data_IF_516570802126
#
_entry.id   IF_516570802126
#
_cell.length_a   1.000
_cell.length_b   1.000
_cell.length_c   1.000
_cell.angle_alpha   90.00
_cell.angle_beta   90.00
_cell.angle_gamma   90.00
#
_symmetry.space_group_name_H-M   'P 1'
#
loop_
_entity.id
_entity.type
_entity.pdbx_description
1 polymer ?
#
# COMPACT_ATOMS: atom_id res chain seq x y z
N UNK A 1 -3.69 10.95 1.47
CA UNK A 1 -3.44 9.91 0.10
C UNK A 1 -2.35 10.51 -0.20
N UNK A 2 -1.14 9.53 -0.52
CA UNK A 2 0.19 9.98 -1.19
C UNK A 2 -0.17 10.50 -2.88
N UNK A 3 0.44 11.68 -2.93
CA UNK A 3 0.16 12.33 -4.49
C UNK A 3 1.20 11.47 -5.17
N UNK A 4 0.38 10.96 -6.73
CA UNK A 4 0.90 10.29 -7.62
C UNK A 4 2.59 10.66 -7.93
N UNK A 5 2.56 11.59 -8.49
CA UNK A 5 3.89 12.15 -7.88
C UNK A 5 5.37 11.94 -7.20
N UNK A 6 5.35 11.83 -6.33
CA UNK A 6 6.01 11.83 -4.88
C UNK A 6 6.59 9.91 -4.91
N UNK A 7 5.18 8.92 -5.63
CA UNK A 7 5.58 7.69 -5.86
C UNK A 7 6.25 7.82 -6.90
N UNK A 8 6.02 8.72 -7.69
CA UNK A 8 7.08 7.96 -9.37
C UNK A 8 8.47 9.09 -8.78
N UNK A 9 8.77 9.52 -7.97
CA UNK A 9 9.84 10.31 -7.64
C UNK A 9 10.96 9.28 -6.61
N UNK A 10 10.40 8.35 -6.11
CA UNK A 10 10.68 7.14 -5.21
C UNK A 10 11.72 6.36 -5.82
N UNK A 11 12.79 5.69 -5.18
CA UNK A 11 13.86 4.91 -5.95
C UNK A 11 12.82 3.44 -5.71
N UNK A 12 13.13 2.46 -6.59
CA UNK A 12 12.63 0.85 -6.81
C UNK A 12 12.81 -0.10 -5.45
N UNK A 13 13.66 0.30 -5.08
CA UNK A 13 13.88 -0.40 -3.46
C UNK A 13 12.86 0.13 -2.91
N UNK A 14 12.88 1.43 -2.46
CA UNK A 14 11.78 2.09 -1.33
C UNK A 14 9.90 1.49 -1.84
N UNK A 15 9.60 1.79 -3.12
CA UNK A 15 8.42 1.26 -3.34
C UNK A 15 8.39 -0.44 -2.83
N UNK A 16 9.38 -1.33 -3.14
CA UNK A 16 9.06 -2.57 -2.66
C UNK A 16 9.37 -2.69 -1.17
N UNK A 17 9.79 -1.79 -0.27
CA UNK A 17 9.58 -1.75 0.92
C UNK A 17 8.61 -1.39 0.92
N UNK A 18 8.04 -0.46 0.80
CA UNK A 18 6.84 0.33 0.44
C UNK A 18 5.44 -1.09 0.71
N UNK A 19 5.81 -1.49 -0.74
CA UNK A 19 4.74 -2.78 -1.03
C UNK A 19 4.76 -4.12 0.18
N UNK A 20 5.81 -3.85 1.11
CA UNK A 20 6.34 -4.93 2.50
C UNK A 20 5.20 -4.50 3.26
N UNK A 21 5.39 -2.69 4.00
CA UNK A 21 4.84 -2.50 4.78
C UNK A 21 3.46 -2.25 4.62
N UNK A 22 2.81 -2.02 3.66
CA UNK A 22 1.70 -1.45 3.07
C UNK A 22 0.86 -2.97 3.11
N UNK A 23 1.46 -4.22 2.62
CA UNK A 23 0.88 -5.55 2.70
C UNK A 23 0.69 -5.40 4.55
N UNK A 24 1.78 -5.86 5.05
CA UNK A 24 1.86 -6.07 6.57
C UNK A 24 0.85 -5.11 7.56
N UNK A 25 0.66 -3.55 7.22
CA UNK A 25 -0.19 -3.01 7.32
C UNK A 25 -1.88 -3.22 7.19
N UNK A 26 -2.26 -3.67 6.14
CA UNK A 26 -3.40 -4.10 5.64
C UNK A 26 -3.32 -5.81 6.19
N UNK A 27 -3.06 -6.44 6.61
CA UNK A 27 -2.92 -6.99 7.25
C UNK A 27 -3.22 -7.28 8.55
N UNK A 28 -2.81 -6.12 9.55
CA UNK A 28 -3.06 -5.77 10.72
C UNK A 28 -4.30 -5.04 10.93
N UNK A 29 -4.69 -4.30 10.07
CA UNK A 29 -6.07 -3.74 9.86
C UNK A 29 -7.26 -4.79 9.71
N UNK A 30 -6.75 -5.82 8.78
CA UNK A 30 -7.88 -7.17 8.99
C UNK A 30 -8.07 -8.00 9.32
N UNK A 31 -6.93 -8.32 10.24
CA UNK A 31 -7.29 -8.84 11.93
C UNK A 31 -7.67 -8.16 12.95
N UNK A 32 -7.68 -6.92 12.83
CA UNK A 32 -8.28 -5.58 14.13
C UNK A 32 -9.78 -5.74 13.39
N UNK A 33 -10.00 -5.75 12.12
CA UNK A 33 -11.55 -5.34 11.53
C UNK A 33 -12.51 -6.90 11.85
N UNK A 34 -11.46 -8.01 12.00
CA UNK A 34 -12.17 -9.05 12.43
C UNK A 34 -12.79 -9.49 13.56
N UNK A 35 -11.42 -8.73 14.83
CA UNK A 35 -11.93 -8.44 16.47
C UNK A 35 -12.82 -7.65 16.17
N UNK A 36 -13.33 -6.71 15.49
CA UNK A 36 -14.55 -5.55 15.49
C UNK A 36 -13.71 -4.75 16.23
N UNK A 37 -12.81 -4.22 16.56
CA UNK A 37 -11.74 -3.01 16.94
C UNK A 37 -11.17 -2.18 16.60
N UNK A 38 -12.04 -1.97 15.60
CA UNK A 38 -11.09 -1.16 14.20
C UNK A 38 -11.99 0.38 13.58
N UNK A 39 -11.96 1.26 14.78
CA UNK A 39 -12.77 2.36 14.29
C UNK A 39 -13.05 3.15 13.01
N UNK A 40 -11.69 2.66 11.93
CA UNK A 40 -12.28 3.24 10.69
C UNK A 40 -12.01 1.86 9.27
N UNK A 41 -13.36 1.52 8.99
CA UNK A 41 -12.43 0.78 8.09
C UNK A 41 -12.08 1.02 7.20
N UNK A 42 -12.46 2.61 6.55
CA UNK A 42 -11.59 3.02 5.06
C UNK A 42 -10.96 3.04 5.14
N UNK A 43 -9.57 2.90 6.25
CA UNK A 43 -8.12 2.82 6.51
C UNK A 43 -8.29 1.54 5.75
N UNK A 44 -8.62 0.20 5.94
CA UNK A 44 -8.32 -0.80 4.58
C UNK A 44 -8.28 -0.19 2.84
N UNK A 45 -9.80 0.23 2.61
CA UNK A 45 -9.71 0.61 1.59
C UNK A 45 -8.80 1.77 0.87
N UNK A 46 -8.26 2.42 1.69
CA UNK A 46 -6.94 3.47 1.49
C UNK A 46 -6.07 2.98 1.58
N UNK A 47 -5.25 2.03 1.69
CA UNK A 47 -4.30 1.42 2.09
C UNK A 47 -3.87 0.60 0.58
N UNK A 48 -5.14 -0.61 0.47
CA UNK A 48 -5.59 -1.31 -0.43
C UNK A 48 -5.38 -0.24 -1.88
N UNK A 49 -5.68 0.70 -2.18
CA UNK A 49 -5.60 1.54 -3.37
C UNK A 49 -4.69 2.53 -3.14
N UNK A 50 -3.42 2.55 -2.14
CA UNK A 50 -2.29 2.95 -1.86
C UNK A 50 -1.21 1.56 -2.97
N UNK A 51 -1.43 0.49 -2.17
CA UNK A 51 -1.01 -0.61 -2.74
C UNK A 51 -1.19 -0.73 -4.00
N UNK A 52 -2.46 -0.96 -4.20
CA UNK A 52 -2.37 -0.92 -6.08
C UNK A 52 -1.90 0.00 -7.01
N UNK A 53 -1.49 1.56 -6.08
CA UNK A 53 -0.97 2.36 -7.01
C UNK A 53 0.60 2.18 -7.18
N UNK A 54 1.02 1.55 -6.12
CA UNK A 54 3.03 1.50 -5.83
C UNK A 54 3.00 0.25 -6.66
N UNK A 55 2.01 -0.83 -6.95
CA UNK A 55 2.32 -1.84 -8.02
C UNK A 55 1.85 -1.63 -9.08
N UNK A 56 1.43 -0.47 -9.85
CA UNK A 56 1.16 0.15 -10.93
C UNK A 56 2.19 0.57 -11.15
N UNK A 57 2.88 1.77 -10.59
CA UNK A 57 4.08 2.06 -10.48
C UNK A 57 5.31 1.52 -11.09
N UNK A 58 5.80 0.23 -9.93
CA UNK A 58 6.64 -0.66 -10.21
C UNK A 58 6.44 -1.63 -11.86
N UNK A 59 5.60 -1.52 -11.76
CA UNK A 59 5.12 -2.20 -12.91
C UNK A 59 5.19 -1.55 -14.33
N UNK A 60 4.86 -0.44 -14.21
CA UNK A 60 5.30 0.81 -15.32
C UNK A 60 6.64 0.93 -15.77
N UNK A 61 7.28 0.52 -14.54
CA UNK A 61 9.01 0.53 -15.09
C UNK A 61 9.48 -1.03 -15.28
N UNK A 62 8.75 -1.69 -15.16
CA UNK A 62 8.82 -2.83 -15.96
C UNK A 62 9.42 -3.96 -15.21
N UNK A 63 9.07 -3.71 -13.52
CA UNK A 63 9.53 -4.53 -12.65
C UNK A 63 8.64 -5.65 -12.24
N UNK A 64 9.37 -7.13 -13.34
CA UNK A 64 8.15 -8.14 -12.61
C UNK A 64 8.10 -8.42 -11.05
N UNK A 65 7.17 -8.23 -10.02
CA UNK A 65 7.14 -8.76 -8.70
C UNK A 65 6.43 -10.09 -9.05
#
# INVERSE_FOLDING_TARGET
MTRARQLREMAEVDLQARVVELRKSLFNLRTRAATKDLDNIRAIQMERRELARVLTILRERGIRL
#
